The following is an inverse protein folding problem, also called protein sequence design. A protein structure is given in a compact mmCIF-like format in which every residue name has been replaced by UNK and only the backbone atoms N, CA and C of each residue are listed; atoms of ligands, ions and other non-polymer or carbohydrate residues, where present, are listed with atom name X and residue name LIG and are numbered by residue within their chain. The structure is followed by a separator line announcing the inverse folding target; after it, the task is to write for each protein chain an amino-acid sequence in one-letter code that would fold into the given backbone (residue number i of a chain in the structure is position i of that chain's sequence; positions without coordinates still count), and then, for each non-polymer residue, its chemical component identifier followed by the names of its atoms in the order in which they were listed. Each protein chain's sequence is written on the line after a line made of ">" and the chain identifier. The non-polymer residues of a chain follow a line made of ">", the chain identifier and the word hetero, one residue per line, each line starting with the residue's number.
data_IF_551767832595
#
_entry.id   IF_551767832595
#
_cell.length_a   1.000
_cell.length_b   1.000
_cell.length_c   1.000
_cell.angle_alpha   90.00
_cell.angle_beta   90.00
_cell.angle_gamma   90.00
#
_symmetry.space_group_name_H-M   'P 1'
#
loop_
_entity.id
_entity.type
_entity.pdbx_description
1 polymer ?
#
# COMPACT_ATOMS: atom_id res chain seq x y z
N UNK A 1 41.19 -15.26 -58.48
CA UNK A 1 40.51 -14.20 -58.28
C UNK A 1 38.80 -14.46 -56.99
N UNK A 2 39.06 -14.51 -55.46
CA UNK A 2 37.74 -15.13 -54.96
C UNK A 2 37.10 -15.77 -55.32
N UNK A 3 37.09 -17.07 -54.70
CA UNK A 3 35.92 -17.99 -55.03
C UNK A 3 34.48 -16.96 -54.11
N UNK A 4 33.47 -17.15 -54.19
CA UNK A 4 32.37 -16.81 -53.76
C UNK A 4 31.47 -17.64 -52.59
N UNK A 5 31.89 -17.67 -51.35
CA UNK A 5 31.41 -18.36 -50.14
C UNK A 5 30.39 -17.86 -49.80
N UNK A 6 29.23 -18.93 -50.85
CA UNK A 6 27.55 -18.62 -50.66
C UNK A 6 27.13 -19.01 -49.27
N UNK A 7 27.07 -17.99 -48.28
CA UNK A 7 26.57 -18.14 -47.01
C UNK A 7 25.25 -18.88 -46.93
N UNK A 8 24.82 -19.73 -46.49
CA UNK A 8 23.54 -19.99 -46.40
C UNK A 8 22.15 -19.55 -45.01
N UNK A 9 21.70 -19.25 -45.75
CA UNK A 9 20.63 -18.33 -44.62
C UNK A 9 19.98 -19.13 -43.85
N UNK A 10 19.96 -19.94 -44.35
CA UNK A 10 19.04 -21.60 -43.00
C UNK A 10 20.45 -21.70 -41.84
N UNK A 11 21.23 -21.33 -41.77
CA UNK A 11 22.29 -21.29 -41.02
C UNK A 11 22.68 -20.00 -40.08
N UNK A 12 22.53 -18.49 -40.93
CA UNK A 12 22.13 -17.44 -40.34
C UNK A 12 20.87 -17.83 -39.35
N UNK A 13 20.08 -17.86 -39.54
CA UNK A 13 18.30 -18.03 -39.01
C UNK A 13 18.64 -19.31 -37.65
N UNK A 14 19.92 -20.55 -37.57
CA UNK A 14 20.40 -20.97 -36.39
C UNK A 14 20.95 -20.46 -35.78
N UNK A 15 21.79 -19.39 -35.68
CA UNK A 15 22.44 -18.52 -35.30
C UNK A 15 21.90 -17.58 -34.99
N UNK A 16 20.90 -16.73 -35.50
CA UNK A 16 19.91 -15.71 -34.82
C UNK A 16 19.09 -16.05 -33.80
N UNK A 17 18.76 -17.46 -33.88
CA UNK A 17 17.93 -18.35 -32.65
C UNK A 17 18.46 -18.53 -31.47
N UNK A 18 20.02 -19.14 -32.04
CA UNK A 18 20.82 -19.23 -30.85
C UNK A 18 21.00 -17.98 -30.07
N UNK A 19 21.71 -17.18 -30.54
CA UNK A 19 22.32 -15.67 -30.02
C UNK A 19 20.82 -14.99 -29.18
N UNK A 20 19.91 -15.24 -29.61
CA UNK A 20 18.45 -14.58 -29.00
C UNK A 20 18.56 -15.57 -27.34
N UNK A 21 19.11 -16.54 -27.61
CA UNK A 21 18.57 -17.51 -26.40
C UNK A 21 19.66 -17.30 -25.58
N UNK A 22 21.18 -17.08 -26.39
CA UNK A 22 22.37 -16.56 -25.39
C UNK A 22 21.96 -15.14 -24.77
N UNK A 23 21.36 -13.88 -25.51
CA UNK A 23 21.35 -12.97 -24.78
C UNK A 23 20.29 -13.13 -23.64
N UNK A 24 19.35 -14.25 -24.01
CA UNK A 24 18.33 -13.84 -22.67
C UNK A 24 19.07 -15.04 -21.67
N UNK A 25 19.64 -15.81 -21.76
CA UNK A 25 20.76 -16.47 -20.64
C UNK A 25 21.24 -15.45 -19.81
N UNK A 26 22.24 -14.31 -20.69
CA UNK A 26 22.84 -13.03 -20.50
C UNK A 26 22.58 -12.20 -19.84
N UNK A 27 21.30 -11.89 -19.74
CA UNK A 27 20.55 -10.73 -19.03
C UNK A 27 19.54 -11.45 -17.98
N UNK A 28 19.29 -13.14 -17.85
CA UNK A 28 18.63 -13.24 -16.47
C UNK A 28 19.37 -14.10 -15.46
N UNK A 29 20.92 -14.29 -16.26
CA UNK A 29 21.88 -14.16 -15.29
C UNK A 29 22.63 -13.25 -14.54
N UNK A 30 22.18 -12.73 -13.53
CA UNK A 30 23.34 -11.76 -12.94
C UNK A 30 24.44 -12.73 -12.63
N UNK A 31 25.30 -12.56 -13.68
CA UNK A 31 26.69 -13.40 -13.59
C UNK A 31 27.35 -12.14 -12.87
N UNK A 32 27.45 -11.94 -11.95
CA UNK A 32 29.06 -11.21 -11.67
C UNK A 32 29.99 -11.64 -12.07
N UNK A 33 30.72 -10.85 -12.79
CA UNK A 33 31.68 -10.90 -14.04
C UNK A 33 33.06 -12.06 -13.55
N UNK A 34 33.09 -12.04 -12.26
CA UNK A 34 33.84 -12.89 -11.52
C UNK A 34 33.68 -14.61 -11.98
N UNK A 35 32.36 -15.22 -12.63
CA UNK A 35 32.25 -16.44 -12.82
C UNK A 35 32.06 -16.74 -13.81
N UNK A 36 32.76 -16.46 -15.16
CA UNK A 36 32.94 -16.82 -16.27
C UNK A 36 33.92 -17.52 -16.27
N UNK A 37 33.71 -18.61 -16.97
CA UNK A 37 35.09 -19.76 -17.31
C UNK A 37 35.75 -18.99 -18.88
N UNK A 38 36.75 -19.32 -19.50
CA UNK A 38 37.75 -18.75 -20.02
C UNK A 38 36.73 -18.30 -21.86
N UNK A 39 36.43 -19.47 -22.00
CA UNK A 39 35.61 -19.74 -23.60
C UNK A 39 35.00 -18.01 -23.29
N UNK A 40 33.48 -18.33 -22.20
CA UNK A 40 32.39 -17.89 -21.91
C UNK A 40 33.21 -16.17 -22.02
N UNK A 41 33.84 -15.69 -21.72
CA UNK A 41 34.39 -14.71 -21.78
C UNK A 41 35.38 -13.98 -23.37
N UNK A 42 36.18 -15.22 -23.84
CA UNK A 42 36.48 -15.43 -25.06
C UNK A 42 35.42 -14.75 -26.32
N UNK A 43 34.40 -15.46 -25.73
CA UNK A 43 32.96 -15.34 -26.72
C UNK A 43 32.63 -14.40 -27.02
N UNK A 44 32.30 -12.99 -25.57
CA UNK A 44 32.05 -12.32 -25.54
C UNK A 44 33.04 -10.60 -25.78
N UNK A 45 34.31 -10.99 -25.87
CA UNK A 45 35.23 -10.50 -26.48
C UNK A 45 35.01 -10.57 -27.77
N UNK A 46 34.97 -11.43 -28.77
CA UNK A 46 35.13 -11.71 -29.66
C UNK A 46 33.82 -11.37 -30.63
N UNK A 47 32.74 -10.97 -29.74
CA UNK A 47 31.33 -9.92 -30.08
C UNK A 47 31.64 -8.85 -29.36
N UNK A 48 32.52 -7.89 -28.95
CA UNK A 48 32.49 -6.90 -28.77
C UNK A 48 31.98 -6.65 -27.60
N UNK A 49 31.64 -7.08 -26.79
CA UNK A 49 30.63 -7.18 -25.30
C UNK A 49 31.56 -6.95 -24.60
N UNK A 50 31.79 -5.66 -23.92
CA UNK A 50 32.53 -4.87 -22.87
C UNK A 50 31.76 -5.51 -21.58
N UNK A 51 32.92 -6.22 -20.59
CA UNK A 51 31.92 -6.72 -19.48
C UNK A 51 32.72 -5.46 -18.49
N UNK A 52 31.46 -4.60 -18.51
CA UNK A 52 31.91 -3.87 -17.41
C UNK A 52 31.45 -3.93 -16.38
N UNK A 53 32.18 -4.32 -15.12
CA UNK A 53 32.06 -4.51 -13.34
C UNK A 53 30.78 -3.42 -13.25
N UNK A 54 29.81 -4.23 -13.34
CA UNK A 54 28.31 -3.09 -12.92
C UNK A 54 28.91 -2.64 -11.71
N UNK A 55 29.08 -1.75 -11.05
CA UNK A 55 29.15 -1.04 -9.22
C UNK A 55 27.79 -1.07 -9.32
N UNK A 56 27.07 -2.65 -8.31
CA UNK A 56 25.83 -2.46 -7.80
C UNK A 56 25.58 -1.57 -6.55
N UNK A 57 24.84 -0.95 -6.49
CA UNK A 57 24.67 0.11 -5.45
C UNK A 57 24.06 -0.74 -4.10
N UNK A 58 24.78 -0.51 -2.85
CA UNK A 58 24.73 -1.47 -1.96
C UNK A 58 23.41 -1.78 -1.24
N UNK A 59 22.57 -3.12 -1.13
CA UNK A 59 21.66 -3.26 -0.72
C UNK A 59 20.59 -2.52 -0.43
N UNK A 60 19.58 -1.67 -0.40
CA UNK A 60 18.87 -0.69 0.58
C UNK A 60 17.91 -1.74 1.49
N UNK A 61 18.07 -1.72 2.43
CA UNK A 61 16.99 -2.41 3.33
C UNK A 61 15.34 -1.48 3.26
N UNK A 62 14.27 -2.47 2.70
CA UNK A 62 13.08 -2.12 2.34
C UNK A 62 12.05 -2.84 3.47
N UNK A 63 11.58 -1.59 3.93
CA UNK A 63 10.76 -2.45 5.42
C UNK A 63 10.03 -1.05 5.59
N UNK A 64 8.24 -1.41 6.29
CA UNK A 64 7.72 -0.55 6.46
C UNK A 64 7.96 0.00 7.74
N UNK A 65 7.33 1.44 7.85
CA UNK A 65 7.72 2.10 8.68
C UNK A 65 6.14 2.67 9.39
N UNK A 66 6.43 2.95 10.70
CA UNK A 66 5.59 3.35 11.42
C UNK A 66 4.80 4.36 11.06
N UNK A 67 3.72 5.30 10.93
CA UNK A 67 3.30 6.82 10.75
C UNK A 67 3.75 7.35 11.59
N UNK A 68 3.82 8.97 11.88
CA UNK A 68 4.18 9.63 12.79
C UNK A 68 3.58 9.68 14.16
N UNK A 69 3.75 10.32 14.83
CA UNK A 69 3.32 9.73 16.14
C UNK A 69 1.53 10.51 15.93
N UNK A 70 0.36 9.54 16.42
CA UNK A 70 -0.90 10.16 16.26
C UNK A 70 -1.65 10.45 15.18
N UNK A 71 -0.57 9.74 14.07
CA UNK A 71 -1.01 9.56 12.35
C UNK A 71 -1.56 8.04 12.50
N UNK A 72 -2.65 7.74 10.97
CA UNK A 72 -2.99 6.51 10.77
C UNK A 72 -2.12 6.17 9.46
N UNK A 73 -2.16 4.93 9.23
CA UNK A 73 -1.72 4.51 8.15
C UNK A 73 -1.54 2.94 7.36
N UNK A 74 -2.99 3.55 6.37
CA UNK A 74 -3.67 2.55 5.68
C UNK A 74 -2.94 2.14 4.56
N UNK A 75 -2.01 0.50 4.78
CA UNK A 75 -1.55 -0.13 3.51
C UNK A 75 -2.69 -1.00 2.57
N UNK A 76 -2.41 -0.60 1.35
CA UNK A 76 -3.42 -1.53 0.38
C UNK A 76 -2.92 -2.31 -0.58
N UNK A 77 -3.58 -3.07 -0.81
CA UNK A 77 -2.97 -4.09 -2.09
C UNK A 77 -4.12 -4.84 -2.97
N UNK A 78 -4.05 -4.82 -4.22
CA UNK A 78 -4.98 -5.22 -5.09
C UNK A 78 -4.23 -6.34 -6.15
N UNK A 79 -5.05 -7.77 -6.30
CA UNK A 79 -4.54 -8.89 -6.39
C UNK A 79 -5.79 -9.11 -7.84
N UNK A 80 -5.11 -9.47 -8.36
CA UNK A 80 -5.46 -9.76 -10.20
C UNK A 80 -4.21 -10.92 -10.59
N UNK A 81 -5.08 -12.14 -10.92
CA UNK A 81 -4.57 -13.05 -11.86
C UNK A 81 -5.28 -13.80 -12.56
N UNK A 82 -5.35 -13.13 -13.93
CA UNK A 82 -6.24 -14.56 -14.65
C UNK A 82 -6.09 -15.60 -15.08
N UNK A 83 -4.94 -16.12 -14.74
CA UNK A 83 -4.69 -17.47 -14.34
C UNK A 83 -5.54 -18.50 -13.53
N UNK A 84 -5.31 -17.89 -12.53
CA UNK A 84 -6.17 -18.28 -11.13
C UNK A 84 -7.31 -18.04 -10.98
N UNK A 85 -8.12 -16.95 -12.04
CA UNK A 85 -9.05 -16.48 -11.19
C UNK A 85 -9.38 -15.22 -10.59
N UNK A 86 -7.91 -15.25 -9.87
CA UNK A 86 -8.10 -14.43 -8.34
C UNK A 86 -8.07 -13.09 -8.36
N UNK A 87 -8.84 -12.90 -7.75
CA UNK A 87 -9.71 -11.07 -7.93
C UNK A 87 -9.84 -10.89 -7.14
N UNK A 88 -9.39 -9.77 -6.47
CA UNK A 88 -9.83 -9.16 -4.49
C UNK A 88 -9.01 -7.79 -4.41
N UNK A 89 -8.90 -7.49 -3.26
CA UNK A 89 -8.35 -6.39 -2.70
C UNK A 89 -8.16 -6.82 -0.86
N UNK A 90 -7.13 -6.12 -0.51
CA UNK A 90 -7.05 -5.98 1.22
C UNK A 90 -6.38 -4.72 1.69
N UNK A 91 -6.32 -4.51 2.61
CA UNK A 91 -5.36 -3.75 3.35
C UNK A 91 -5.72 -3.55 4.62
N UNK A 92 -4.78 -2.97 5.32
CA UNK A 92 -4.25 -3.23 7.21
C UNK A 92 -4.56 -1.17 7.09
N UNK A 93 -4.99 -1.01 8.47
CA UNK A 93 -4.58 0.50 8.75
C UNK A 93 -4.01 0.31 10.40
N UNK A 94 -2.99 0.52 10.82
CA UNK A 94 -2.86 0.74 11.53
C UNK A 94 -2.10 2.04 12.13
N UNK A 95 -1.96 2.67 13.90
CA UNK A 95 -1.55 3.63 14.48
C UNK A 95 -0.33 3.55 14.31
N UNK A 96 0.04 4.65 15.03
CA UNK A 96 1.34 4.91 15.31
C UNK A 96 2.63 4.43 16.12
N UNK A 97 1.61 3.47 16.81
CA UNK A 97 2.52 2.39 17.39
C UNK A 97 2.47 0.76 17.03
N UNK A 98 2.13 0.71 15.73
CA UNK A 98 2.19 -0.40 14.45
C UNK A 98 0.75 -1.07 15.46
N UNK A 99 -0.15 -0.62 16.49
CA UNK A 99 -1.21 -1.46 16.27
C UNK A 99 -2.00 -1.57 14.63
N UNK A 100 -2.89 -2.46 14.95
CA UNK A 100 -3.87 -2.73 13.59
C UNK A 100 -5.14 -1.73 14.45
N UNK A 101 -5.78 -1.22 13.71
CA UNK A 101 -7.02 -0.38 14.10
C UNK A 101 -8.23 -1.09 13.60
N UNK A 102 -7.71 -1.26 11.57
CA UNK A 102 -8.55 -2.36 11.20
C UNK A 102 -8.12 -3.55 9.87
N UNK A 103 -8.14 -4.50 9.36
CA UNK A 103 -8.09 -4.84 8.21
C UNK A 103 -8.90 -5.63 7.61
N UNK A 104 -8.88 -5.50 6.27
CA UNK A 104 -9.72 -6.41 5.14
C UNK A 104 -9.29 -6.96 4.26
N UNK A 105 -10.20 -7.72 3.70
CA UNK A 105 -10.16 -8.26 2.76
C UNK A 105 -11.61 -8.88 1.60
N UNK A 106 -11.37 -8.55 0.50
CA UNK A 106 -12.49 -8.36 -0.16
C UNK A 106 -12.24 -9.11 -1.95
N UNK A 107 -13.56 -10.21 -2.02
CA UNK A 107 -13.47 -10.67 -3.26
C UNK A 107 -13.92 -9.86 -4.14
N UNK A 108 -13.46 -9.83 -5.60
CA UNK A 108 -14.13 -9.10 -6.53
C UNK A 108 -14.72 -9.33 -7.63
N UNK A 109 -15.61 -9.62 -8.06
CA UNK A 109 -16.33 -9.62 -10.02
C UNK A 109 -15.97 -8.76 -10.79
N UNK A 110 -16.21 -8.99 -12.27
CA UNK A 110 -15.92 -8.23 -13.03
C UNK A 110 -14.50 -7.31 -13.41
N UNK A 111 -13.42 -7.34 -12.27
CA UNK A 111 -12.18 -7.05 -12.85
C UNK A 111 -11.59 -7.24 -13.84
N UNK A 112 -11.11 -6.27 -14.58
CA UNK A 112 -9.99 -6.68 -16.19
C UNK A 112 -8.74 -6.66 -15.91
N UNK A 113 -8.04 -6.02 -15.08
CA UNK A 113 -6.78 -5.56 -14.83
C UNK A 113 -6.21 -5.40 -13.47
N UNK A 114 -4.90 -5.66 -12.70
CA UNK A 114 -4.60 -5.29 -11.78
C UNK A 114 -4.59 -3.84 -11.69
N UNK A 115 -4.45 -3.30 -12.04
CA UNK A 115 -4.92 -2.07 -11.43
C UNK A 115 -5.97 -1.02 -11.31
N UNK A 116 -7.57 -2.15 -11.68
CA UNK A 116 -8.49 -2.15 -11.30
C UNK A 116 -8.69 -2.55 -10.25
N UNK A 117 -8.32 -3.41 -9.39
CA UNK A 117 -8.03 -4.51 -8.55
C UNK A 117 -7.51 -3.08 -7.57
N UNK A 118 -6.28 -2.42 -7.56
CA UNK A 118 -5.68 -2.30 -6.92
C UNK A 118 -6.61 -0.88 -6.16
N UNK A 119 -7.23 0.00 -7.01
CA UNK A 119 -8.82 1.05 -7.20
C UNK A 119 -9.45 0.42 -6.02
N UNK A 120 -9.72 -0.52 -6.63
CA UNK A 120 -11.02 -0.73 -6.08
C UNK A 120 -10.95 -1.00 -4.23
N UNK A 121 -9.41 -1.92 -4.48
CA UNK A 121 -8.76 -2.39 -2.69
C UNK A 121 -8.66 -0.57 -1.92
N UNK A 122 -8.01 0.16 -2.66
CA UNK A 122 -8.23 1.69 -2.12
C UNK A 122 -9.97 1.70 -1.93
N UNK A 123 -10.43 2.43 -2.78
CA UNK A 123 -11.70 2.77 -2.57
C UNK A 123 -12.32 2.11 -1.32
N UNK A 124 -12.43 0.32 -1.40
CA UNK A 124 -13.03 -0.08 -0.09
C UNK A 124 -12.44 0.40 1.16
N UNK A 125 -10.76 0.21 1.03
CA UNK A 125 -10.02 1.03 2.43
C UNK A 125 -10.42 2.33 3.22
N UNK A 126 -10.66 3.20 1.79
CA UNK A 126 -11.22 4.98 2.09
C UNK A 126 -12.50 4.46 2.86
N UNK A 127 -13.70 4.04 2.24
CA UNK A 127 -14.94 3.76 2.71
C UNK A 127 -14.97 3.18 4.04
N UNK A 128 -14.39 2.27 5.05
CA UNK A 128 -13.81 1.63 6.04
C UNK A 128 -13.83 2.97 6.97
N UNK A 129 -12.39 4.18 5.99
CA UNK A 129 -12.04 4.77 7.33
C UNK A 129 -13.24 6.17 7.04
N UNK A 130 -13.95 5.95 6.03
CA UNK A 130 -15.25 7.43 6.20
C UNK A 130 -16.21 6.62 7.33
N UNK A 131 -16.77 5.42 7.13
CA UNK A 131 -17.57 4.59 8.04
C UNK A 131 -17.45 4.54 9.78
N UNK A 132 -15.56 4.63 9.88
CA UNK A 132 -15.34 4.54 11.08
C UNK A 132 -14.89 6.63 11.59
N UNK A 133 -15.38 7.41 10.93
CA UNK A 133 -15.07 8.60 11.23
C UNK A 133 -13.94 8.84 11.53
N UNK A 134 -12.87 7.93 10.41
CA UNK A 134 -11.29 8.53 9.76
C UNK A 134 -11.18 9.73 8.95
N UNK A 135 -10.65 11.03 10.06
CA UNK A 135 -10.57 11.97 8.93
C UNK A 135 -9.06 12.36 8.52
N UNK A 136 -7.92 11.94 8.61
CA UNK A 136 -6.45 11.45 8.03
C UNK A 136 -6.31 10.53 8.26
N UNK A 137 -5.13 9.73 6.72
CA UNK A 137 -4.49 9.09 7.19
C UNK A 137 -3.60 9.05 6.31
N UNK A 138 -2.30 8.31 6.28
CA UNK A 138 -1.38 8.15 4.85
C UNK A 138 -1.81 6.77 4.04
N UNK A 139 -1.80 6.75 3.43
CA UNK A 139 -2.46 5.73 2.17
C UNK A 139 -1.24 4.90 1.39
N UNK A 140 -0.60 3.80 1.61
CA UNK A 140 0.52 3.04 0.95
C UNK A 140 -0.26 2.30 -0.21
N UNK A 141 0.59 1.78 -1.14
CA UNK A 141 0.08 0.90 -2.52
C UNK A 141 1.54 1.29 -3.19
N UNK A 142 1.76 -0.24 -3.64
CA UNK A 142 2.78 -1.11 -4.24
C UNK A 142 2.22 -0.93 -5.54
N UNK A 143 1.40 -0.25 -6.20
CA UNK A 143 1.43 0.54 -7.39
C UNK A 143 1.46 1.44 -7.71
N UNK A 144 2.96 1.71 -8.25
CA UNK A 144 3.19 2.92 -8.66
C UNK A 144 2.28 3.94 -9.97
N UNK A 145 1.81 2.90 -10.76
CA UNK A 145 0.63 3.27 -11.58
C UNK A 145 -0.63 4.15 -10.69
N UNK A 146 -1.08 3.58 -10.05
CA UNK A 146 -2.35 3.70 -9.30
C UNK A 146 -2.24 5.30 -8.56
N UNK A 147 -0.39 5.35 -8.14
CA UNK A 147 -0.47 6.56 -6.70
C UNK A 147 0.16 7.38 -8.10
N UNK A 148 0.81 7.51 -9.38
CA UNK A 148 0.96 8.54 -10.28
C UNK A 148 -0.13 8.98 -10.84
N UNK A 149 -1.68 8.19 -11.10
CA UNK A 149 -2.93 8.44 -11.42
C UNK A 149 -3.57 9.41 -10.61
N UNK A 150 -3.13 9.16 -9.20
CA UNK A 150 -3.97 9.61 -7.91
C UNK A 150 -3.49 11.05 -7.89
N UNK A 151 -2.63 11.18 -7.62
CA UNK A 151 -1.54 12.27 -7.90
C UNK A 151 -1.46 13.43 -9.03
N UNK A 152 -2.01 13.19 -10.36
CA UNK A 152 -2.07 14.06 -11.22
C UNK A 152 -1.08 13.95 -12.17
N UNK A 153 0.15 12.97 -11.94
CA UNK A 153 1.10 12.38 -12.61
C UNK A 153 0.68 11.42 -14.02
N UNK A 154 -0.15 10.68 -13.98
CA UNK A 154 -0.69 10.23 -14.92
C UNK A 154 -2.23 10.16 -15.62
N UNK A 155 -2.43 10.31 -16.53
CA UNK A 155 -3.65 10.12 -17.39
C UNK A 155 -4.54 9.03 -16.62
N UNK A 156 -5.73 8.97 -16.20
CA UNK A 156 -6.71 7.94 -15.53
C UNK A 156 -7.41 7.30 -17.33
N UNK A 157 -6.96 6.07 -17.07
CA UNK A 157 -8.15 4.83 -17.85
C UNK A 157 -9.44 5.24 -18.32
N UNK A 158 -9.84 5.17 -19.26
CA UNK A 158 -11.37 5.85 -19.26
C UNK A 158 -12.37 4.84 -18.06
N UNK A 159 -12.00 3.08 -18.41
CA UNK A 159 -12.54 2.46 -17.50
C UNK A 159 -12.34 2.51 -15.97
N UNK A 160 -11.30 2.96 -15.39
CA UNK A 160 -10.95 3.19 -13.80
C UNK A 160 -11.86 4.67 -13.65
N UNK A 161 -12.56 5.42 -15.01
CA UNK A 161 -13.13 7.18 -14.16
C UNK A 161 -14.04 6.67 -13.00
N UNK A 162 -14.52 5.88 -12.84
CA UNK A 162 -15.93 5.23 -12.11
C UNK A 162 -15.16 5.36 -10.87
N UNK A 163 -14.21 4.34 -10.60
CA UNK A 163 -13.32 4.42 -9.31
C UNK A 163 -12.95 5.26 -8.94
N UNK A 164 -11.98 6.10 -9.68
CA UNK A 164 -11.23 6.99 -9.31
C UNK A 164 -11.77 8.25 -8.71
N UNK A 165 -13.29 8.79 -9.49
CA UNK A 165 -14.11 9.37 -8.93
C UNK A 165 -14.63 9.50 -8.05
N UNK A 166 -14.89 8.16 -7.37
CA UNK A 166 -15.22 7.77 -6.25
C UNK A 166 -14.21 7.89 -5.14
N UNK A 167 -12.65 7.36 -5.60
CA UNK A 167 -11.53 7.74 -4.93
C UNK A 167 -11.66 9.03 -4.64
N UNK A 168 -11.78 10.14 -5.43
CA UNK A 168 -11.48 11.44 -5.46
C UNK A 168 -12.78 11.83 -4.53
N UNK A 169 -13.42 11.77 -4.15
CA UNK A 169 -14.71 11.99 -3.21
C UNK A 169 -14.03 11.61 -2.00
N UNK A 170 -13.87 10.22 -1.42
CA UNK A 170 -13.38 9.73 -0.33
C UNK A 170 -11.80 10.34 0.30
N UNK A 171 -10.88 10.58 -0.87
CA UNK A 171 -9.67 11.36 -0.33
C UNK A 171 -10.06 12.45 -0.10
N UNK A 172 -10.91 13.29 -0.23
CA UNK A 172 -11.19 14.69 0.32
C UNK A 172 -12.07 14.89 1.47
N UNK A 173 -12.78 13.33 2.21
CA UNK A 173 -13.21 13.53 3.06
C UNK A 173 -12.61 13.10 4.53
N UNK A 174 -11.25 12.05 3.48
CA UNK A 174 -10.38 11.38 4.91
C UNK A 174 -9.40 12.44 4.83
N UNK A 175 -8.63 13.63 4.27
CA UNK A 175 -7.61 14.27 4.44
C UNK A 175 -6.44 13.45 3.70
N UNK A 176 -6.31 12.70 2.96
CA UNK A 176 -5.49 11.77 2.85
C UNK A 176 -4.29 11.86 1.19
N UNK A 177 -2.92 11.18 1.97
CA UNK A 177 -2.01 11.65 1.19
C UNK A 177 -1.40 9.90 0.61
N UNK A 178 -1.53 9.79 -0.84
CA UNK A 178 -0.60 8.40 -1.20
C UNK A 178 0.70 8.63 -1.59
N UNK A 179 1.00 7.92 -1.50
CA UNK A 179 2.69 6.98 -1.61
C UNK A 179 2.92 5.88 -2.37
N UNK A 180 3.79 5.78 -3.03
CA UNK A 180 3.96 4.37 -3.69
C UNK A 180 5.11 3.37 -2.62
N UNK A 181 4.90 2.45 -2.11
CA UNK A 181 6.12 1.72 -1.42
C UNK A 181 6.26 0.47 -2.52
N UNK A 182 7.64 0.10 -2.01
CA UNK A 182 7.90 -1.05 -3.23
C UNK A 182 6.77 -2.52 -1.98
N UNK A 183 7.36 -3.27 -3.12
CA UNK A 183 6.30 -4.55 -2.68
C UNK A 183 7.00 -5.23 -1.53
N UNK A 184 8.24 -5.08 -1.41
CA UNK A 184 8.77 -5.74 -0.33
C UNK A 184 8.36 -5.14 1.05
N UNK A 185 8.04 -3.77 1.40
CA UNK A 185 7.45 -3.21 2.42
C UNK A 185 6.02 -3.55 2.74
N UNK A 186 5.31 -3.76 1.36
CA UNK A 186 3.76 -4.36 1.54
C UNK A 186 3.83 -5.75 1.81
N UNK A 187 4.92 -6.66 1.88
CA UNK A 187 4.91 -7.61 2.08
C UNK A 187 3.99 -8.46 2.97
N UNK A 188 4.07 -7.51 4.62
CA UNK A 188 3.25 -7.97 5.49
C UNK A 188 1.67 -7.77 5.78
N UNK A 189 1.17 -7.22 4.76
CA UNK A 189 -0.31 -6.97 4.69
C UNK A 189 -0.68 -8.62 4.07
N UNK A 190 0.31 -9.66 3.06
CA UNK A 190 -0.12 -10.50 3.00
C UNK A 190 0.05 -11.54 3.84
N UNK A 191 1.31 -11.59 4.63
CA UNK A 191 1.70 -12.11 5.90
C UNK A 191 0.53 -12.13 7.06
N UNK A 192 -0.18 -11.15 7.63
CA UNK A 192 -1.22 -10.57 8.67
C UNK A 192 -2.31 -11.20 7.74
N UNK A 193 -2.82 -10.68 6.72
CA UNK A 193 -4.56 -11.39 6.29
C UNK A 193 -4.30 -12.85 6.29
N UNK A 194 -3.12 -14.01 5.94
CA UNK A 194 -3.22 -15.26 6.17
C UNK A 194 -3.26 -15.42 7.61
N UNK A 195 -2.71 -15.03 8.44
CA UNK A 195 -3.18 -15.25 10.17
C UNK A 195 -4.23 -15.14 10.41
N UNK A 196 -4.64 -13.92 9.64
CA UNK A 196 -6.45 -13.97 10.56
C UNK A 196 -7.19 -14.91 10.28
N UNK A 197 -7.14 -15.77 8.77
CA UNK A 197 -7.79 -16.52 8.35
C UNK A 197 -7.37 -17.65 8.35
N UNK A 198 -6.13 -17.78 9.50
CA UNK A 198 -5.60 -19.37 9.97
C UNK A 198 -6.53 -18.98 11.59
N UNK A 199 -6.35 -17.91 11.58
CA UNK A 199 -6.46 -17.66 13.42
C UNK A 199 -8.49 -17.94 13.34
N UNK A 200 -9.21 -17.49 12.45
CA UNK A 200 -10.71 -18.12 12.67
C UNK A 200 -11.50 -19.07 12.75
N UNK A 201 -10.04 -19.72 12.28
CA UNK A 201 -10.46 -21.53 12.20
C UNK A 201 -10.09 -22.08 13.60
N UNK A 202 -9.63 -21.40 14.81
CA UNK A 202 -9.01 -21.92 15.97
C UNK A 202 -9.42 -20.75 17.11
N UNK A 203 -9.92 -19.76 16.94
CA UNK A 203 -10.23 -19.12 18.38
C UNK A 203 -11.21 -17.84 17.97
N UNK A 204 -12.40 -18.27 18.92
CA UNK A 204 -13.00 -16.74 19.26
C UNK A 204 -12.45 -16.16 19.96
N UNK A 205 -12.66 -14.74 18.22
CA UNK A 205 -11.99 -13.50 18.91
C UNK A 205 -13.45 -12.86 19.43
N UNK A 206 -13.83 -12.33 20.32
CA UNK A 206 -14.58 -11.48 20.89
C UNK A 206 -15.46 -10.70 20.12
N UNK A 207 -17.02 -11.34 19.93
CA UNK A 207 -17.70 -10.03 19.36
C UNK A 207 -17.81 -8.62 19.78
N UNK A 208 -16.86 -7.77 18.95
CA UNK A 208 -17.43 -6.41 19.12
C UNK A 208 -18.99 -5.99 18.79
N UNK A 209 -19.65 -5.85 19.53
CA UNK A 209 -21.41 -6.09 19.01
C UNK A 209 -21.22 -5.39 17.99
N UNK A 210 -22.05 -5.77 17.36
CA UNK A 210 -22.63 -5.51 15.37
C UNK A 210 -23.69 -4.25 15.74
N UNK A 211 -24.43 -4.01 16.71
CA UNK A 211 -25.45 -2.67 17.23
C UNK A 211 -24.79 -1.39 16.44
N UNK A 212 -23.87 -1.32 16.43
CA UNK A 212 -23.50 0.45 15.68
C UNK A 212 -22.53 0.14 14.12
N UNK A 213 -22.42 -1.14 13.55
CA UNK A 213 -21.91 -1.13 12.40
C UNK A 213 -23.14 -1.59 11.14
N UNK A 214 -24.67 -1.85 11.88
CA UNK A 214 -25.69 -2.62 11.00
C UNK A 214 -26.27 -1.89 10.67
N UNK A 215 -25.90 -0.58 10.14
CA UNK A 215 -27.25 0.95 8.69
C UNK A 215 -25.97 0.61 7.38
N UNK A 216 -24.54 0.15 7.30
CA UNK A 216 -23.82 -0.27 6.31
C UNK A 216 -22.88 -1.51 6.15
N UNK A 217 -23.86 -2.44 5.86
CA UNK A 217 -23.02 -4.03 6.13
C UNK A 217 -22.14 -3.74 4.59
N UNK A 218 -20.77 -4.32 4.85
CA UNK A 218 -20.03 -4.29 3.74
C UNK A 218 -20.37 -4.96 3.10
N UNK A 219 -20.00 -4.45 1.22
CA UNK A 219 -20.80 -5.41 0.11
C UNK A 219 -20.43 -6.93 0.74
N UNK A 220 -21.04 -8.21 -0.34
CA UNK A 220 -21.84 -9.07 0.20
C UNK A 220 -20.24 -10.43 0.51
N UNK A 221 -19.38 -9.81 -0.40
CA UNK A 221 -17.93 -10.26 -0.36
C UNK A 221 -16.81 -9.84 0.12
N UNK A 222 -16.88 -9.01 1.08
CA UNK A 222 -15.92 -8.41 1.88
C UNK A 222 -15.87 -9.13 3.43
N UNK A 223 -15.14 -9.05 3.73
CA UNK A 223 -14.47 -9.39 5.45
C UNK A 223 -13.80 -8.46 6.36
N UNK A 224 -14.47 -7.86 7.11
CA UNK A 224 -13.57 -6.57 7.97
C UNK A 224 -13.46 -7.28 9.62
N UNK A 225 -12.30 -6.72 9.33
CA UNK A 225 -11.72 -7.19 11.11
C UNK A 225 -11.17 -6.03 11.57
N UNK A 226 -12.04 -5.93 12.90
CA UNK A 226 -11.71 -4.65 13.65
C UNK A 226 -11.01 -4.96 14.75
N UNK A 227 -10.02 -4.14 15.49
CA UNK A 227 -9.35 -4.06 15.93
C UNK A 227 -9.23 -2.98 17.09
N UNK A 228 -9.14 -3.14 18.81
CA UNK A 228 -9.84 -2.63 19.62
C UNK A 228 -9.73 -0.75 19.75
N UNK A 229 -10.80 -0.07 20.00
CA UNK A 229 -10.57 1.67 19.89
C UNK A 229 -9.60 1.87 20.02
N UNK A 230 -8.79 3.45 19.46
CA UNK A 230 -8.24 4.43 19.95
C UNK A 230 -8.34 4.96 21.27
N UNK A 231 -7.98 4.66 22.62
CA UNK A 231 -7.72 4.94 23.82
C UNK A 231 -8.35 6.62 23.47
N UNK A 232 -9.75 7.05 23.44
CA UNK A 232 -9.54 8.74 23.41
C UNK A 232 -8.80 9.03 24.50
N UNK A 233 -7.56 10.06 24.29
CA UNK A 233 -6.72 11.17 25.38
C UNK A 233 -7.86 11.36 26.24
N UNK A 234 -7.80 11.38 27.22
CA UNK A 234 -8.39 11.86 28.27
C UNK A 234 -8.29 13.27 27.99
N UNK A 235 -9.72 14.01 27.64
CA UNK A 235 -9.24 15.81 27.53
C UNK A 235 -9.21 16.08 28.79
N UNK A 236 -8.15 16.87 29.39
CA UNK A 236 -7.73 17.57 30.43
C UNK A 236 -8.65 18.15 30.45
N UNK A 237 -9.52 18.00 31.43
CA UNK A 237 -10.56 19.22 31.80
C UNK A 237 -9.57 20.42 32.44
N UNK A 238 -9.59 21.73 32.30
CA UNK A 238 -9.00 22.54 33.13
C UNK A 238 -8.79 22.77 34.70
N UNK A 239 -7.98 23.33 35.16
CA UNK A 239 -8.63 22.85 36.49
C UNK A 239 -9.11 23.97 37.00
N UNK A 240 -9.75 23.67 38.13
CA UNK A 240 -11.09 25.03 38.68
C UNK A 240 -10.53 25.37 39.40
N UNK A 241 -9.57 26.83 39.29
CA UNK A 241 -9.16 27.38 40.69
C UNK A 241 -9.71 28.98 40.23
N UNK A 242 -11.10 29.17 40.81
CA UNK A 242 -11.35 30.60 40.50
C UNK A 242 -12.94 30.69 41.31
N UNK A 243 -13.05 30.69 42.27
CA UNK A 243 -14.17 30.98 42.93
C UNK A 243 -14.31 31.05 44.49
N UNK A 244 -13.17 31.92 45.24
CA UNK A 244 -13.30 32.03 46.74
C UNK A 244 -12.27 33.75 46.98
N UNK A 245 -13.17 34.68 46.75
CA UNK A 245 -12.96 35.83 47.53
C UNK A 245 -13.72 36.68 47.20
N UNK A 246 -15.14 36.69 47.72
CA UNK A 246 -15.96 38.13 47.48
C UNK A 246 -16.87 38.05 48.87
N UNK A 247 -16.52 37.55 50.14
CA UNK A 247 -17.84 38.14 50.97
C UNK A 247 -16.93 38.14 52.92
N UNK A 248 -16.63 39.67 52.56
CA UNK A 248 -16.15 40.70 54.03
C UNK A 248 -15.97 41.92 54.09
N UNK A 249 -16.37 42.67 53.38
CA UNK A 249 -16.51 43.96 54.00
C UNK A 249 -17.42 44.87 54.02
N UNK A 250 -18.44 45.07 54.35
CA UNK A 250 -19.18 46.02 55.02
C UNK A 250 -19.74 46.25 56.38
N UNK A 251 -18.56 46.88 56.95
CA UNK A 251 -19.10 47.81 58.51
C UNK A 251 -19.60 49.26 57.99
N UNK A 252 -20.39 49.62 58.80
CA UNK A 252 -21.05 50.51 59.14
C UNK A 252 -21.18 52.01 58.52
N UNK A 253 -21.68 53.52 59.00
CA UNK A 253 -21.81 54.32 59.46
C UNK A 253 -21.16 55.59 58.13
N UNK A 254 -21.80 56.77 57.97
CA UNK A 254 -22.89 57.53 58.51
C UNK A 254 -23.78 58.89 57.81
N UNK A 255 -24.43 59.77 58.12
CA UNK A 255 -25.09 60.46 57.55
C UNK A 255 -25.92 60.53 56.71
N UNK A 256 -26.94 61.36 56.55
CA UNK A 256 -27.63 62.06 57.12
C UNK A 256 -28.90 62.82 56.95
N UNK A 257 -29.95 62.85 57.59
CA UNK A 257 -30.69 64.19 57.19
C UNK A 257 -31.42 64.79 56.05
N UNK A 258 -32.68 64.84 55.12
CA UNK A 258 -33.85 65.78 56.37
C UNK A 258 -35.08 65.00 55.80
#
# INVERSE_FOLDING_TARGET
>A
MFDDVVVDEEAMGVAARTMQSVRTIVYSFHIKGKDLSPWQRSLLTSWGIKLEAVQLAPPRLIRWFTPPPGGLKLNVDGAFKRSTGVVGGRGILRNSNGDIVFAYAAAYSEVNSSIEAEALALCDGLSICCDMGIHSAAVESDSLVLVQIINGKSSCPWRLLYIMHDVSIKCRLVRISVSHVYREANQDIKAQMEMFRIRRRSCDFGRFTESSFRRQAPKSNMELFLFGRPKRGKSASPPSTAREAASSTRSKHILGHK
#
